data_IF_038713367024
#
_entry.id   IF_038713367024
#
_cell.length_a   1.000
_cell.length_b   1.000
_cell.length_c   1.000
_cell.angle_alpha   90.00
_cell.angle_beta   90.00
_cell.angle_gamma   90.00
#
_symmetry.space_group_name_H-M   'P 1'
#
loop_
_entity.id
_entity.type
_entity.pdbx_description
1 polymer ?
#
# COMPACT_ATOMS: atom_id res chain seq x y z
N UNK A 1 20.79 18.10 -5.99
CA UNK A 1 20.10 17.78 -7.43
C UNK A 1 19.86 18.55 -8.43
N UNK A 2 19.01 19.79 -8.09
CA UNK A 2 18.87 20.38 -9.04
C UNK A 2 20.01 21.59 -10.12
N UNK A 3 20.70 21.47 -9.62
CA UNK A 3 22.08 21.83 -10.24
C UNK A 3 22.70 20.59 -11.18
N UNK A 4 22.14 19.60 -10.64
CA UNK A 4 23.16 18.27 -11.94
C UNK A 4 21.64 18.40 -12.56
N UNK A 5 20.58 18.29 -12.58
CA UNK A 5 19.62 18.62 -13.69
C UNK A 5 19.67 20.27 -14.61
N UNK A 6 20.00 20.70 -13.87
CA UNK A 6 20.15 22.46 -14.48
C UNK A 6 21.72 21.82 -15.82
N UNK A 7 22.45 21.05 -15.10
CA UNK A 7 23.63 20.90 -16.05
C UNK A 7 23.32 20.06 -17.01
N UNK A 8 22.79 18.67 -16.49
CA UNK A 8 22.18 18.23 -18.13
C UNK A 8 21.61 18.97 -19.03
N UNK A 9 20.38 19.64 -18.50
CA UNK A 9 19.43 19.73 -19.35
C UNK A 9 20.53 21.42 -20.63
N UNK A 10 21.11 22.04 -19.39
CA UNK A 10 22.33 23.35 -20.46
C UNK A 10 23.21 22.65 -20.86
N UNK A 11 23.95 21.76 -20.94
CA UNK A 11 25.11 21.00 -21.23
C UNK A 11 25.42 20.60 -22.63
N UNK A 12 23.27 20.57 -23.04
CA UNK A 12 23.66 19.77 -24.67
C UNK A 12 23.77 18.05 -24.38
N UNK A 13 23.69 17.74 -23.15
CA UNK A 13 24.00 15.98 -23.07
C UNK A 13 23.40 15.36 -23.62
N UNK A 14 23.78 14.49 -24.43
CA UNK A 14 23.35 13.53 -25.48
C UNK A 14 21.97 12.47 -24.49
N UNK A 15 22.24 12.35 -23.26
CA UNK A 15 21.72 11.74 -22.60
C UNK A 15 21.23 12.58 -20.64
N UNK A 16 19.35 12.37 -20.65
CA UNK A 16 18.93 13.01 -19.55
C UNK A 16 18.94 11.94 -18.54
N UNK A 17 19.86 11.45 -18.72
CA UNK A 17 19.50 9.91 -17.41
C UNK A 17 19.32 10.87 -15.45
N UNK A 18 20.10 11.86 -15.56
CA UNK A 18 19.62 12.38 -14.43
C UNK A 18 18.22 13.18 -14.00
N UNK A 19 18.32 13.94 -14.76
CA UNK A 19 16.53 14.19 -15.54
C UNK A 19 15.49 13.56 -15.12
N UNK A 20 15.71 12.05 -15.96
CA UNK A 20 14.80 11.29 -15.93
C UNK A 20 14.63 10.78 -14.73
N UNK A 21 15.65 9.83 -13.94
CA UNK A 21 15.64 9.43 -12.65
C UNK A 21 14.62 10.46 -11.76
N UNK A 22 15.36 11.75 -11.89
CA UNK A 22 14.61 12.58 -11.06
C UNK A 22 12.88 13.04 -11.16
N UNK A 23 12.35 12.56 -12.54
CA UNK A 23 11.11 12.99 -12.30
C UNK A 23 10.39 11.36 -12.29
N UNK A 24 11.47 10.01 -12.56
CA UNK A 24 10.32 8.87 -11.95
C UNK A 24 10.40 9.48 -10.51
N UNK A 25 11.39 9.75 -9.63
CA UNK A 25 11.65 9.37 -8.11
C UNK A 25 10.26 10.41 -7.76
N UNK A 26 9.74 11.60 -8.58
CA UNK A 26 8.76 13.09 -8.09
C UNK A 26 7.58 11.63 -8.26
N UNK A 27 7.55 10.89 -9.17
CA UNK A 27 6.05 10.37 -9.56
C UNK A 27 5.86 9.09 -8.42
N UNK A 28 6.98 8.62 -7.74
CA UNK A 28 6.50 7.49 -6.77
C UNK A 28 6.65 8.05 -5.43
N UNK A 29 6.95 9.18 -4.93
CA UNK A 29 7.03 9.88 -3.83
C UNK A 29 6.34 10.90 -3.80
N UNK A 30 5.52 10.49 -2.76
CA UNK A 30 4.28 12.08 -2.37
C UNK A 30 4.54 12.30 -1.14
N UNK A 31 4.41 11.43 -0.05
CA UNK A 31 4.57 11.57 1.61
C UNK A 31 5.86 10.57 1.65
N UNK A 32 6.10 11.13 3.19
CA UNK A 32 7.47 10.24 4.02
C UNK A 32 7.02 8.48 3.65
N UNK A 33 5.47 8.46 3.77
CA UNK A 33 5.11 6.91 4.06
C UNK A 33 5.78 6.23 2.76
N UNK A 34 5.83 7.13 1.40
CA UNK A 34 6.30 6.53 0.21
C UNK A 34 7.65 6.25 0.05
N UNK A 35 8.53 6.93 1.25
CA UNK A 35 10.31 7.01 1.28
C UNK A 35 10.56 6.18 1.88
N UNK A 36 9.61 5.80 3.51
CA UNK A 36 9.85 4.77 4.33
C UNK A 36 9.89 3.47 3.22
N UNK A 37 8.99 3.31 2.34
CA UNK A 37 8.71 2.14 1.99
C UNK A 37 10.00 1.78 0.98
N UNK A 38 10.15 2.97 0.15
CA UNK A 38 11.27 2.64 -0.46
C UNK A 38 13.10 2.50 -0.38
N UNK A 39 13.33 3.00 1.42
CA UNK A 39 14.03 2.46 2.02
C UNK A 39 14.44 1.56 2.31
N UNK A 40 13.13 1.14 2.94
CA UNK A 40 12.69 -0.51 3.69
C UNK A 40 12.94 -1.54 2.65
N UNK A 41 13.20 -0.95 1.12
CA UNK A 41 13.28 -1.86 -0.08
C UNK A 41 14.68 -1.63 -0.21
N UNK A 42 15.57 -0.97 0.22
CA UNK A 42 16.83 -0.62 -0.65
C UNK A 42 17.02 0.22 -1.55
N UNK A 43 15.89 1.12 -2.00
CA UNK A 43 16.00 1.62 -3.23
C UNK A 43 16.59 3.02 -2.65
N UNK A 44 15.87 3.71 -1.93
CA UNK A 44 16.59 5.15 -1.38
C UNK A 44 17.82 4.67 -0.30
N UNK A 45 18.58 5.39 0.07
CA UNK A 45 19.56 5.34 0.90
C UNK A 45 19.34 6.62 1.75
N UNK A 46 18.70 7.08 2.96
CA UNK A 46 18.30 7.93 3.72
C UNK A 46 19.18 8.61 4.53
N UNK A 47 19.87 9.42 4.25
CA UNK A 47 21.06 10.50 4.87
C UNK A 47 20.60 11.65 5.40
N UNK A 48 19.28 12.21 5.44
CA UNK A 48 18.71 13.59 5.89
C UNK A 48 17.84 12.75 7.52
N UNK A 49 18.29 11.77 7.79
CA UNK A 49 17.56 11.30 9.17
C UNK A 49 15.90 11.37 9.20
N UNK A 50 14.92 11.78 8.03
CA UNK A 50 13.88 12.26 8.32
C UNK A 50 13.35 11.80 6.63
N UNK A 51 12.44 11.17 6.79
CA UNK A 51 11.67 10.74 5.65
C UNK A 51 10.91 11.84 4.77
N UNK A 52 9.93 12.43 6.12
CA UNK A 52 9.64 13.84 5.54
C UNK A 52 10.64 14.90 4.99
N UNK A 53 11.39 14.87 5.42
CA UNK A 53 13.07 15.48 4.41
C UNK A 53 13.25 15.48 3.28
N UNK A 54 13.11 14.08 2.78
CA UNK A 54 13.64 13.51 1.71
C UNK A 54 12.58 13.47 0.71
N UNK A 55 11.04 13.55 1.01
CA UNK A 55 9.48 13.75 0.26
C UNK A 55 10.19 15.36 0.02
N UNK A 56 10.00 16.07 0.92
CA UNK A 56 10.15 17.64 0.47
C UNK A 56 11.20 17.79 -0.74
N UNK A 57 12.33 17.14 -0.73
CA UNK A 57 13.17 17.58 -1.65
C UNK A 57 12.61 17.24 -3.18
N UNK A 58 12.50 15.81 -3.10
CA UNK A 58 11.70 15.70 -3.97
C UNK A 58 10.30 16.15 -4.42
N UNK A 59 9.34 16.51 -4.03
CA UNK A 59 8.74 17.21 -4.10
C UNK A 59 8.54 19.01 -4.23
N UNK A 60 9.51 19.39 -3.87
CA UNK A 60 10.21 20.77 -4.01
C UNK A 60 11.14 20.84 -5.44
N UNK A 61 11.50 19.77 -5.88
CA UNK A 61 12.47 19.91 -7.83
C UNK A 61 11.17 19.70 -8.35
N UNK A 62 9.85 19.42 -8.31
CA UNK A 62 8.85 19.67 -9.17
C UNK A 62 8.37 20.67 -9.97
N UNK A 63 8.17 21.89 -8.66
CA UNK A 63 8.19 22.88 -9.02
C UNK A 63 9.29 23.86 -9.57
N UNK A 64 10.50 23.33 -9.89
CA UNK A 64 11.37 23.92 -10.83
C UNK A 64 11.98 23.02 -12.02
N UNK A 65 11.49 21.71 -12.05
CA UNK A 65 11.55 21.28 -13.62
C UNK A 65 10.20 21.52 -14.23
N UNK A 66 10.21 22.32 -15.27
CA UNK A 66 8.84 22.39 -15.90
C UNK A 66 8.69 21.15 -17.10
N UNK A 67 7.86 20.41 -16.38
CA UNK A 67 7.93 18.70 -17.34
C UNK A 67 7.98 19.26 -18.68
N UNK A 68 9.10 18.32 -19.14
CA UNK A 68 10.48 18.90 -20.33
C UNK A 68 9.97 17.24 -20.84
N UNK A 69 8.69 16.86 -21.77
CA UNK A 69 8.53 16.28 -22.75
C UNK A 69 8.10 14.66 -22.49
N UNK A 70 7.59 14.71 -20.98
CA UNK A 70 7.32 13.24 -20.19
C UNK A 70 6.94 12.18 -21.10
N UNK A 71 6.76 12.27 -22.41
CA UNK A 71 6.50 10.85 -23.32
C UNK A 71 6.99 9.76 -23.51
N UNK A 72 7.94 9.64 -23.14
CA UNK A 72 8.52 8.31 -22.57
C UNK A 72 8.21 7.75 -20.93
N UNK A 73 8.02 9.04 -20.23
CA UNK A 73 7.46 8.63 -18.57
C UNK A 73 5.86 8.17 -18.79
N UNK A 74 5.01 8.83 -19.64
CA UNK A 74 3.75 8.78 -20.17
C UNK A 74 3.57 7.25 -20.14
N UNK A 75 4.45 6.61 -21.08
CA UNK A 75 4.27 4.96 -21.84
C UNK A 75 4.42 4.03 -20.64
N UNK A 76 5.24 4.87 -19.78
CA UNK A 76 5.65 4.04 -18.66
C UNK A 76 4.97 3.84 -17.17
N UNK A 77 4.34 5.44 -17.23
CA UNK A 77 3.12 5.16 -16.17
C UNK A 77 1.98 4.23 -16.88
N UNK A 78 1.39 4.39 -18.05
CA UNK A 78 0.52 3.70 -18.88
C UNK A 78 0.15 2.33 -18.67
N UNK A 79 1.77 1.80 -19.07
CA UNK A 79 2.13 0.43 -19.06
C UNK A 79 2.11 0.10 -17.48
N UNK A 80 2.53 0.41 -16.41
CA UNK A 80 2.51 0.38 -14.90
C UNK A 80 1.08 0.31 -14.32
N UNK A 81 0.05 1.43 -14.77
CA UNK A 81 -1.35 1.32 -14.37
C UNK A 81 -1.72 0.31 -14.86
N UNK A 82 -1.32 -0.41 -16.21
CA UNK A 82 -2.36 -0.82 -17.22
C UNK A 82 -1.96 -2.23 -16.59
N UNK A 83 -0.35 -2.88 -16.01
CA UNK A 83 -0.29 -3.60 -15.25
C UNK A 83 -1.38 -3.99 -14.23
N UNK A 84 -1.25 -2.98 -13.24
CA UNK A 84 -1.84 -3.12 -11.71
C UNK A 84 -3.06 -3.07 -11.95
N UNK A 85 -4.01 -2.52 -12.49
CA UNK A 85 -5.11 -2.02 -12.89
C UNK A 85 -5.92 -3.51 -13.64
N UNK A 86 -4.85 -4.54 -14.23
CA UNK A 86 -5.14 -5.52 -15.45
C UNK A 86 -4.52 -6.61 -14.62
N UNK A 87 -4.09 -7.04 -13.38
CA UNK A 87 -3.60 -7.86 -12.43
C UNK A 87 -5.00 -8.24 -11.68
N UNK A 88 -5.68 -9.76 -11.83
CA UNK A 88 -6.28 -9.62 -11.63
C UNK A 88 -6.49 -9.88 -10.34
N UNK A 89 -5.05 -10.45 -9.37
CA UNK A 89 -5.08 -10.70 -8.24
C UNK A 89 -4.75 -9.45 -7.29
N UNK A 90 -5.02 -8.11 -8.05
CA UNK A 90 -4.72 -7.35 -7.42
C UNK A 90 -6.15 -6.44 -7.04
N UNK A 91 -7.18 -6.83 -8.39
CA UNK A 91 -8.90 -6.84 -7.95
C UNK A 91 -9.02 -7.92 -7.09
N UNK A 92 -8.79 -9.29 -7.32
CA UNK A 92 -9.05 -9.58 -6.03
C UNK A 92 -9.13 -9.46 -4.77
N UNK A 93 -7.53 -9.52 -4.08
CA UNK A 93 -7.29 -8.34 -2.97
C UNK A 93 -8.01 -7.50 -2.57
N UNK A 94 -8.58 -6.15 -3.26
CA UNK A 94 -8.82 -5.16 -2.97
C UNK A 94 -10.25 -5.83 -3.29
N UNK A 95 -10.83 -6.42 -3.39
CA UNK A 95 -12.48 -7.32 -3.42
C UNK A 95 -12.18 -8.06 -2.40
N UNK A 96 -11.60 -8.91 -1.70
CA UNK A 96 -11.84 -9.40 -0.77
C UNK A 96 -11.23 -8.64 0.99
N UNK A 97 -10.63 -7.64 0.59
CA UNK A 97 -10.48 -6.57 1.67
C UNK A 97 -11.78 -6.48 2.16
N UNK A 98 -12.51 -5.71 0.86
CA UNK A 98 -13.47 -4.56 1.05
C UNK A 98 -14.91 -5.38 1.55
N UNK A 99 -15.19 -6.66 1.08
CA UNK A 99 -15.95 -6.92 1.68
C UNK A 99 -15.83 -8.27 2.96
N UNK A 100 -14.96 -8.81 3.05
CA UNK A 100 -14.26 -9.26 4.14
C UNK A 100 -14.30 -8.71 5.61
N UNK A 101 -13.76 -7.34 4.76
CA UNK A 101 -13.55 -6.38 6.68
C UNK A 101 -15.08 -5.65 6.87
N UNK A 102 -15.63 -5.92 5.56
CA UNK A 102 -17.15 -4.97 6.24
C UNK A 102 -18.18 -6.16 6.63
N UNK A 103 -17.79 -7.15 5.76
CA UNK A 103 -18.45 -8.18 7.03
C UNK A 103 -17.90 -9.04 7.78
N UNK A 104 -16.64 -8.62 8.75
CA UNK A 104 -16.15 -9.20 9.40
C UNK A 104 -16.70 -8.78 10.90
N UNK A 105 -16.85 -7.37 10.96
CA UNK A 105 -17.74 -7.10 12.00
C UNK A 105 -18.77 -7.63 12.74
N UNK A 106 -19.58 -7.96 11.13
CA UNK A 106 -21.35 -8.95 11.38
C UNK A 106 -20.91 -10.13 11.52
N UNK A 107 -19.34 -11.16 11.24
CA UNK A 107 -19.55 -12.21 11.67
C UNK A 107 -18.87 -12.65 13.15
N UNK A 108 -18.20 -11.70 13.81
CA UNK A 108 -17.84 -11.83 15.15
C UNK A 108 -18.80 -11.37 15.99
N UNK A 109 -20.30 -10.64 15.44
CA UNK A 109 -21.43 -10.22 15.99
C UNK A 109 -22.42 -11.49 16.23
N UNK A 110 -22.13 -12.39 14.94
CA UNK A 110 -23.03 -13.95 15.02
C UNK A 110 -22.41 -14.50 16.01
N UNK A 111 -21.29 -14.77 15.39
CA UNK A 111 -20.16 -15.48 16.48
C UNK A 111 -20.42 -15.79 17.90
N UNK A 112 -20.10 -14.35 18.79
CA UNK A 112 -20.30 -13.63 19.95
C UNK A 112 -22.01 -14.31 20.45
N UNK A 113 -23.23 -13.76 19.94
CA UNK A 113 -24.25 -14.44 19.89
C UNK A 113 -24.43 -15.63 20.34
N UNK A 114 -24.07 -16.30 19.13
CA UNK A 114 -23.81 -18.22 19.14
C UNK A 114 -22.94 -18.50 20.18
N UNK A 115 -21.95 -18.11 20.84
CA UNK A 115 -21.43 -18.10 21.91
C UNK A 115 -21.83 -18.15 23.00
N UNK A 116 -22.60 -16.61 23.08
CA UNK A 116 -23.40 -16.71 24.20
C UNK A 116 -24.61 -17.32 24.44
N UNK A 117 -25.17 -18.07 23.37
CA UNK A 117 -26.37 -18.60 23.47
C UNK A 117 -26.06 -20.00 24.03
N UNK A 118 -24.54 -20.86 23.47
CA UNK A 118 -24.08 -22.20 23.48
C UNK A 118 -23.33 -21.90 25.40
N UNK A 119 -23.10 -20.96 25.50
CA UNK A 119 -22.88 -20.58 27.11
C UNK A 119 -23.46 -20.89 27.94
N UNK A 120 -24.72 -20.28 27.69
CA UNK A 120 -26.13 -19.57 28.58
C UNK A 120 -27.08 -21.35 28.56
N UNK A 121 -26.86 -22.06 27.55
CA UNK A 121 -27.36 -23.52 27.48
C UNK A 121 -26.69 -25.01 28.34
N UNK A 122 -25.25 -24.18 28.39
CA UNK A 122 -24.08 -24.96 28.93
C UNK A 122 -24.51 -24.63 30.54
N UNK A 123 -24.34 -24.02 30.81
CA UNK A 123 -24.97 -23.24 32.00
C UNK A 123 -26.59 -23.79 33.04
N UNK A 124 -27.64 -23.60 32.45
CA UNK A 124 -28.54 -24.02 32.24
C UNK A 124 -28.37 -25.28 32.47
N UNK A 125 -27.96 -26.18 31.30
CA UNK A 125 -28.03 -27.65 31.01
C UNK A 125 -27.03 -28.43 32.73
N UNK A 126 -25.69 -27.64 33.18
CA UNK A 126 -25.39 -27.30 34.50
C UNK A 126 -26.12 -27.65 35.73
N UNK A 127 -27.33 -26.93 35.61
CA UNK A 127 -27.74 -26.30 36.71
C UNK A 127 -29.28 -26.95 37.09
N UNK A 128 -29.82 -27.95 35.71
CA UNK A 128 -30.80 -28.18 35.64
C UNK A 128 -30.75 -29.89 35.45
N UNK A 129 -29.19 -30.44 35.15
CA UNK A 129 -29.30 -31.91 35.13
C UNK A 129 -29.63 -32.91 34.18
N UNK A 130 -29.37 -31.84 32.67
CA UNK A 130 -29.89 -32.40 31.15
C UNK A 130 -29.22 -33.91 30.72
N UNK A 131 -29.92 -34.92 30.72
CA UNK A 131 -29.36 -36.10 30.38
C UNK A 131 -28.54 -35.72 28.89
N UNK A 132 -26.99 -35.85 29.36
CA UNK A 132 -26.09 -35.58 28.51
C UNK A 132 -25.92 -36.48 27.51
N UNK A 133 -26.70 -36.27 26.24
CA UNK A 133 -26.56 -36.71 25.06
C UNK A 133 -25.79 -36.43 24.03
N UNK A 134 -24.87 -35.82 24.49
CA UNK A 134 -23.45 -36.24 23.24
C UNK A 134 -22.30 -36.41 23.80
N UNK A 135 -22.15 -37.94 24.21
CA UNK A 135 -21.21 -38.02 24.51
C UNK A 135 -21.40 -40.35 24.31
N UNK A 136 -21.29 -40.51 22.77
CA UNK A 136 -20.85 -41.72 22.55
C UNK A 136 -21.22 -41.47 20.79
N UNK A 137 -19.72 -41.78 20.90
CA UNK A 137 -19.37 -42.36 19.53
C UNK A 137 -17.60 -42.03 19.67
N UNK A 138 -16.94 -43.22 20.17
CA UNK A 138 -16.02 -43.93 19.89
C UNK A 138 -15.79 -45.10 18.68
#
# INVERSE_FOLDING_TARGET
MRNLVAYEASAMSESLVFTRYTQFMNLIIDTADDVKLLRERGIIVNHLKSDEKVAELFNGMSKSIGLTDASDLDETIEKLNKYYNGNWEVRGYKLMKKYVFASWKMLTLVATILLLLLMGLQAFCSVYNCPRSINNQH
#
